data_IF_832520964492
#
_entry.id   IF_832520964492
#
_cell.length_a   1.000
_cell.length_b   1.000
_cell.length_c   1.000
_cell.angle_alpha   90.00
_cell.angle_beta   90.00
_cell.angle_gamma   90.00
#
_symmetry.space_group_name_H-M   'P 1'
#
loop_
_entity.id
_entity.type
_entity.pdbx_description
1 polymer ?
#
# COMPACT_ATOMS: atom_id res chain seq x y z
N UNK A 1 14.97 -18.39 2.49
CA UNK A 1 14.31 -20.21 2.21
C UNK A 1 13.33 -19.63 1.68
N UNK A 2 12.42 -18.32 2.00
CA UNK A 2 11.30 -18.23 1.66
C UNK A 2 10.59 -18.23 0.50
N UNK A 3 11.37 -17.71 -0.48
CA UNK A 3 10.95 -17.58 -2.05
C UNK A 3 11.56 -18.63 -2.72
N UNK A 4 12.27 -19.29 -1.97
CA UNK A 4 12.92 -20.77 -2.85
C UNK A 4 12.03 -21.87 -1.66
N UNK A 5 10.80 -21.88 -1.74
CA UNK A 5 9.88 -23.39 -1.25
C UNK A 5 9.39 -23.84 -2.36
N UNK A 6 8.69 -23.18 -3.44
CA UNK A 6 8.12 -23.36 -4.71
C UNK A 6 9.44 -22.95 -5.72
N UNK A 7 9.52 -24.10 -6.85
CA UNK A 7 10.36 -23.75 -7.30
C UNK A 7 9.62 -22.25 -8.74
N UNK A 8 8.37 -22.50 -8.98
CA UNK A 8 7.32 -21.21 -9.67
C UNK A 8 7.78 -19.88 -9.33
N UNK A 9 7.81 -19.91 -7.58
CA UNK A 9 8.08 -18.77 -7.07
C UNK A 9 9.34 -18.36 -7.01
N UNK A 10 10.28 -19.25 -6.95
CA UNK A 10 11.53 -19.03 -7.18
C UNK A 10 12.43 -18.10 -8.50
N UNK A 11 11.78 -18.96 -9.42
CA UNK A 11 11.24 -18.78 -11.15
C UNK A 11 11.11 -17.72 -11.22
N UNK A 12 9.13 -17.16 -10.60
CA UNK A 12 8.90 -15.53 -11.26
C UNK A 12 9.77 -14.48 -10.01
N UNK A 13 10.48 -14.94 -9.26
CA UNK A 13 11.12 -14.08 -8.34
C UNK A 13 13.01 -13.22 -9.19
N UNK A 14 13.43 -14.69 -9.91
CA UNK A 14 14.56 -13.91 -11.14
C UNK A 14 13.86 -13.64 -11.88
N UNK A 15 12.47 -13.86 -12.49
CA UNK A 15 11.85 -12.81 -13.75
C UNK A 15 11.76 -11.28 -13.25
N UNK A 16 11.24 -10.98 -11.89
CA UNK A 16 11.05 -10.30 -11.41
C UNK A 16 11.72 -9.20 -11.48
N UNK A 17 13.44 -10.15 -10.14
CA UNK A 17 14.35 -9.03 -10.35
C UNK A 17 15.80 -8.93 -11.43
N UNK A 18 14.93 -9.34 -12.45
CA UNK A 18 15.36 -8.93 -13.87
C UNK A 18 14.89 -7.12 -14.07
N UNK A 19 13.90 -7.37 -13.54
CA UNK A 19 13.11 -5.60 -14.12
C UNK A 19 12.81 -4.92 -12.87
N UNK A 20 12.77 -5.20 -11.42
CA UNK A 20 12.63 -4.90 -9.89
C UNK A 20 14.18 -4.93 -9.89
N UNK A 21 14.44 -3.62 -8.62
CA UNK A 21 15.21 -3.89 -7.95
C UNK A 21 15.37 -5.07 -7.00
N UNK A 22 16.14 -6.05 -6.43
CA UNK A 22 15.92 -7.08 -6.14
C UNK A 22 15.62 -6.79 -4.92
N UNK A 23 15.72 -6.00 -4.07
CA UNK A 23 15.73 -5.83 -2.71
C UNK A 23 14.04 -5.69 -2.38
N UNK A 24 13.93 -4.60 -3.01
CA UNK A 24 12.32 -4.33 -3.25
C UNK A 24 11.37 -5.34 -3.84
N UNK A 25 12.01 -5.67 -4.87
CA UNK A 25 11.41 -6.90 -5.03
C UNK A 25 11.30 -8.38 -4.20
N UNK A 26 12.13 -8.72 -3.34
CA UNK A 26 12.01 -9.43 -2.34
C UNK A 26 11.29 -9.46 -1.37
N UNK A 27 11.59 -7.63 -0.82
CA UNK A 27 10.53 -7.77 0.51
C UNK A 27 8.77 -7.87 0.19
N UNK A 28 8.54 -7.13 -1.20
CA UNK A 28 6.98 -7.67 -1.41
C UNK A 28 6.64 -9.16 -1.70
N UNK A 29 7.91 -9.80 -2.67
CA UNK A 29 7.11 -11.16 -2.92
C UNK A 29 7.81 -11.95 -1.76
N UNK A 30 8.36 -11.85 -0.87
CA UNK A 30 8.82 -12.48 0.39
C UNK A 30 7.51 -12.36 1.61
N UNK A 31 7.00 -10.67 2.00
CA UNK A 31 6.46 -10.99 2.50
C UNK A 31 4.91 -10.33 2.51
N UNK A 32 4.50 -10.14 1.27
CA UNK A 32 3.03 -9.45 0.93
C UNK A 32 2.46 -10.53 0.03
N UNK A 33 3.16 -11.08 -0.48
CA UNK A 33 2.69 -11.84 -1.89
C UNK A 33 2.68 -13.54 -1.17
N UNK A 34 3.58 -13.77 -0.36
CA UNK A 34 3.18 -14.84 0.52
C UNK A 34 2.49 -15.02 1.41
N UNK A 35 2.21 -13.64 2.01
CA UNK A 35 0.95 -13.84 3.09
C UNK A 35 -0.31 -13.67 2.47
N UNK A 36 -0.60 -13.53 1.60
CA UNK A 36 -1.48 -13.10 0.36
C UNK A 36 -2.38 -14.86 -0.06
N UNK A 37 -0.94 -15.12 -0.67
CA UNK A 37 -0.79 -17.11 -0.72
C UNK A 37 -1.12 -17.58 0.34
N UNK A 38 -0.93 -17.25 1.49
CA UNK A 38 -1.34 -18.11 2.32
C UNK A 38 -2.70 -17.65 3.56
N UNK A 39 -2.91 -16.24 3.30
CA UNK A 39 -4.12 -16.78 3.05
C UNK A 39 -5.54 -16.67 2.84
N UNK A 40 -5.30 -17.41 1.11
CA UNK A 40 -5.97 -17.61 0.41
C UNK A 40 -6.14 -18.99 0.28
N UNK A 41 -5.04 -19.94 0.95
CA UNK A 41 -4.51 -21.29 0.55
C UNK A 41 -4.58 -21.62 -0.41
N UNK A 42 -3.80 -21.47 -1.13
CA UNK A 42 -2.87 -21.48 -2.44
C UNK A 42 -1.86 -21.23 -2.72
N UNK A 43 -1.45 -21.82 -4.09
CA UNK A 43 0.06 -22.09 -4.35
C UNK A 43 0.17 -20.98 -5.19
N UNK A 44 1.69 -20.18 -5.19
CA UNK A 44 1.89 -19.40 -6.78
C UNK A 44 1.30 -19.92 -7.84
N UNK A 45 1.36 -21.28 -8.20
CA UNK A 45 0.98 -21.46 -9.43
C UNK A 45 -0.43 -21.64 -9.60
N UNK A 46 -1.21 -21.68 -8.46
CA UNK A 46 -2.79 -21.65 -8.49
C UNK A 46 -3.28 -20.23 -8.51
N UNK A 47 -2.40 -19.31 -7.94
CA UNK A 47 -2.88 -17.50 -7.91
C UNK A 47 -3.15 -17.49 -9.17
N UNK A 48 -2.54 -17.80 -10.12
CA UNK A 48 -2.87 -17.29 -11.77
C UNK A 48 -1.55 -16.03 -11.49
N UNK A 49 -1.17 -15.48 -10.87
CA UNK A 49 -0.72 -14.52 -10.84
C UNK A 49 0.68 -14.43 -11.31
N UNK A 50 1.42 -13.83 -12.41
CA UNK A 50 2.18 -13.82 -13.34
C UNK A 50 3.56 -12.79 -12.70
N UNK A 51 4.97 -13.30 -13.33
CA UNK A 51 5.87 -12.15 -12.85
C UNK A 51 5.54 -10.88 -13.41
N UNK A 52 5.11 -10.96 -14.44
CA UNK A 52 4.28 -9.38 -15.38
C UNK A 52 3.42 -8.66 -14.26
N UNK A 53 2.54 -9.08 -13.96
CA UNK A 53 1.84 -8.78 -12.76
C UNK A 53 2.45 -8.31 -11.79
N UNK A 54 3.42 -8.98 -10.87
CA UNK A 54 4.51 -8.45 -9.78
C UNK A 54 4.98 -6.90 -10.12
N UNK A 55 5.90 -7.36 -11.99
CA UNK A 55 6.30 -6.44 -11.97
C UNK A 55 5.94 -5.10 -12.28
N UNK A 56 4.73 -4.68 -12.79
CA UNK A 56 3.49 -3.95 -13.06
C UNK A 56 3.50 -3.16 -12.01
N UNK A 57 2.85 -3.99 -10.81
CA UNK A 57 2.49 -3.87 -9.11
C UNK A 57 3.28 -2.98 -8.63
N UNK A 58 4.84 -3.71 -8.92
CA UNK A 58 5.90 -2.70 -8.29
C UNK A 58 6.37 -1.33 -8.76
N UNK A 59 6.03 -1.52 -10.06
CA UNK A 59 6.68 -0.43 -11.01
C UNK A 59 5.77 0.92 -10.89
N UNK A 60 4.03 0.32 -10.61
CA UNK A 60 3.51 2.01 -10.18
C UNK A 60 3.58 2.04 -8.93
N UNK A 61 4.32 1.49 -7.93
CA UNK A 61 4.90 1.90 -6.83
C UNK A 61 5.96 2.97 -7.29
N UNK A 62 7.13 2.26 -7.45
CA UNK A 62 8.45 3.32 -7.84
C UNK A 62 7.76 4.36 -8.38
N UNK A 63 6.66 4.50 -9.27
CA UNK A 63 6.63 5.85 -10.13
C UNK A 63 5.56 6.48 -9.42
N UNK A 64 5.62 6.25 -8.42
CA UNK A 64 4.62 6.97 -7.11
C UNK A 64 2.99 7.15 -8.14
N UNK A 65 2.70 6.10 -8.57
CA UNK A 65 0.89 6.50 -9.18
C UNK A 65 -0.10 5.87 -8.33
N UNK A 66 0.42 4.69 -7.30
CA UNK A 66 -0.17 4.30 -6.27
C UNK A 66 1.24 4.20 -5.01
N UNK A 67 0.21 4.79 -3.69
CA UNK A 67 0.90 4.57 -2.51
C UNK A 67 1.22 2.82 -2.16
N UNK A 68 2.17 2.63 -0.75
CA UNK A 68 2.57 1.43 -0.46
C UNK A 68 1.11 0.67 0.16
N UNK A 69 0.18 1.53 0.70
CA UNK A 69 -0.99 0.75 1.51
C UNK A 69 -1.70 0.80 0.22
N UNK A 70 -1.71 1.25 -1.01
CA UNK A 70 -2.97 0.81 -2.11
C UNK A 70 -2.07 -0.78 -3.05
N UNK A 71 -0.68 -0.66 -2.86
CA UNK A 71 -0.75 -1.73 -3.61
C UNK A 71 -0.71 -3.13 -2.14
N UNK A 72 -1.24 -3.20 -1.68
CA UNK A 72 -1.28 -3.94 -0.39
C UNK A 72 -2.36 -4.42 -0.73
N UNK A 73 -3.53 -3.52 -0.93
CA UNK A 73 -4.63 -3.85 -1.48
C UNK A 73 -4.66 -4.22 -2.88
N UNK A 74 -4.25 -4.05 -3.92
CA UNK A 74 -4.12 -4.72 -5.09
C UNK A 74 -3.83 -6.33 -5.27
N UNK A 75 -2.87 -6.51 -4.10
CA UNK A 75 -1.86 -7.66 -4.37
C UNK A 75 -3.15 -8.59 -3.57
N UNK A 76 -3.57 -8.24 -2.65
CA UNK A 76 -4.80 -9.04 -1.98
C UNK A 76 -5.92 -9.52 -2.95
N UNK A 77 -6.18 -8.51 -4.02
CA UNK A 77 -7.31 -8.73 -5.53
C UNK A 77 -7.09 -9.73 -6.26
N UNK A 78 -5.49 -9.81 -6.41
CA UNK A 78 -5.10 -10.22 -7.52
C UNK A 78 -5.31 -11.37 -7.51
N UNK A 79 -5.24 -12.31 -6.95
CA UNK A 79 -5.54 -13.83 -7.19
C UNK A 79 -6.61 -14.37 -7.59
N UNK A 80 -7.01 -15.35 -8.49
CA UNK A 80 -7.73 -15.97 -9.47
C UNK A 80 -8.47 -14.65 -10.18
N UNK A 81 -7.90 -13.49 -10.27
CA UNK A 81 -8.04 -12.35 -10.71
C UNK A 81 -8.17 -12.41 -12.16
N UNK A 82 -8.70 -12.67 -13.41
CA UNK A 82 -8.02 -12.29 -15.14
C UNK A 82 -7.21 -11.09 -14.94
N UNK A 83 -7.69 -9.71 -13.96
CA UNK A 83 -6.93 -8.47 -14.53
C UNK A 83 -5.71 -7.98 -13.85
N UNK A 84 -5.22 -7.51 -14.49
CA UNK A 84 -3.86 -7.05 -14.11
C UNK A 84 -3.92 -5.84 -13.19
N UNK A 85 -2.66 -5.86 -12.10
CA UNK A 85 -2.94 -4.73 -10.90
C UNK A 85 -3.33 -3.28 -11.14
N UNK A 86 -2.81 -2.77 -12.32
CA UNK A 86 -3.76 -1.77 -12.85
C UNK A 86 -4.94 -1.52 -13.19
N UNK A 87 -5.69 -2.62 -14.14
CA UNK A 87 -7.04 -2.53 -13.91
C UNK A 87 -7.39 -2.71 -12.60
N UNK A 88 -7.08 -3.21 -11.83
CA UNK A 88 -7.50 -3.43 -10.71
C UNK A 88 -7.57 -2.07 -9.85
N UNK A 89 -6.23 -1.79 -9.76
CA UNK A 89 -6.11 -0.13 -9.39
C UNK A 89 -7.03 1.13 -9.61
N UNK A 90 -7.13 0.68 -11.25
CA UNK A 90 -8.38 1.57 -11.73
C UNK A 90 -9.54 1.63 -11.02
N UNK A 91 -10.28 0.18 -11.09
CA UNK A 91 -11.04 -0.13 -10.25
C UNK A 91 -11.71 0.13 -8.93
N UNK A 92 -10.56 0.11 -8.01
CA UNK A 92 -11.04 0.24 -6.76
C UNK A 92 -10.54 2.33 -6.27
N UNK A 93 -10.19 2.83 -7.53
CA UNK A 93 -9.95 3.85 -7.41
C UNK A 93 -8.90 4.51 -6.38
N UNK A 94 -7.70 3.56 -6.90
CA UNK A 94 -6.68 3.36 -6.15
C UNK A 94 -5.59 4.26 -6.90
N UNK A 95 -5.75 4.39 -7.84
CA UNK A 95 -5.16 5.28 -9.26
C UNK A 95 -4.22 6.93 -8.76
N UNK A 96 -3.49 7.48 -8.20
CA UNK A 96 -3.67 8.65 -8.09
C UNK A 96 -2.97 9.23 -6.68
N UNK A 97 -1.58 9.57 -6.62
CA UNK A 97 -1.62 10.15 -5.27
C UNK A 97 -2.76 11.41 -5.04
N UNK A 98 -2.89 11.56 -4.02
CA UNK A 98 -3.85 13.19 -4.07
C UNK A 98 -3.05 14.10 -3.84
N UNK A 99 -3.86 15.11 -4.85
CA UNK A 99 -3.87 16.64 -5.03
C UNK A 99 -2.97 17.17 -3.18
N UNK A 100 -1.82 17.81 -3.31
CA UNK A 100 -2.28 18.49 -1.96
C UNK A 100 -3.33 19.06 -1.34
N UNK A 101 -3.96 19.74 -1.92
CA UNK A 101 -5.18 20.44 -1.08
C UNK A 101 -6.21 19.45 -0.68
N UNK A 102 -6.50 18.33 -1.19
CA UNK A 102 -7.18 17.19 -0.91
C UNK A 102 -6.27 16.63 0.61
N UNK A 103 -5.58 16.36 0.34
CA UNK A 103 -4.80 16.01 1.62
C UNK A 103 -5.36 16.64 3.03
N UNK A 104 -5.20 18.20 2.36
CA UNK A 104 -5.13 19.31 3.48
C UNK A 104 -6.42 19.39 3.72
N UNK A 105 -7.33 19.07 3.06
CA UNK A 105 -9.09 19.33 3.08
C UNK A 105 -9.59 17.90 4.24
N UNK A 106 -8.95 16.64 4.01
CA UNK A 106 -8.99 15.83 4.92
C UNK A 106 -8.21 15.52 6.20
N UNK A 107 -7.00 16.58 6.28
CA UNK A 107 -6.71 16.82 7.96
C UNK A 107 -7.39 17.86 8.23
N UNK A 108 -8.02 18.84 7.96
CA UNK A 108 -8.76 19.59 8.43
C UNK A 108 -10.17 19.06 9.03
N UNK A 109 -10.80 18.25 8.22
CA UNK A 109 -12.13 17.44 8.82
C UNK A 109 -11.40 16.63 9.65
N UNK A 110 -10.52 15.73 9.93
CA UNK A 110 -9.60 14.61 10.75
C UNK A 110 -9.58 15.75 11.92
N UNK A 111 -9.18 16.90 12.47
CA UNK A 111 -9.08 17.41 13.33
C UNK A 111 -9.97 18.00 13.94
N UNK A 112 -11.22 18.50 12.86
CA UNK A 112 -12.34 18.84 13.37
C UNK A 112 -13.45 17.66 13.46
N UNK A 113 -13.33 16.38 13.31
CA UNK A 113 -13.93 15.34 14.05
C UNK A 113 -13.59 15.09 15.27
N UNK A 114 -12.23 14.73 15.15
CA UNK A 114 -11.06 14.47 16.67
C UNK A 114 -10.82 15.13 17.23
N UNK A 115 -11.37 16.19 18.17
CA UNK A 115 -11.08 17.17 19.11
C UNK A 115 -10.04 16.89 20.41
N UNK A 116 -10.74 15.78 20.64
CA UNK A 116 -9.71 15.00 21.95
C UNK A 116 -8.57 14.62 21.65
N UNK A 117 -7.88 14.10 20.29
CA UNK A 117 -6.62 13.81 20.04
C UNK A 117 -5.89 14.89 19.78
N UNK A 118 -6.33 16.00 19.22
CA UNK A 118 -5.76 17.49 19.59
C UNK A 118 -5.46 17.81 20.61
N UNK A 119 -6.33 17.78 21.57
CA UNK A 119 -5.95 18.01 23.49
C UNK A 119 -4.90 17.16 24.11
N UNK A 120 -4.95 15.42 23.76
CA UNK A 120 -4.68 14.50 24.12
C UNK A 120 -3.10 14.73 23.51
N UNK A 121 -2.64 15.20 22.17
CA UNK A 121 -1.35 15.85 21.52
C UNK A 121 -0.49 16.64 22.65
N UNK A 122 -1.32 17.91 22.58
CA UNK A 122 -0.97 18.95 23.71
C UNK A 122 -0.91 18.79 25.13
N UNK A 123 -1.59 17.31 25.82
CA UNK A 123 -1.02 16.78 27.07
C UNK A 123 0.35 16.29 26.85
N UNK A 124 0.77 16.03 25.85
CA UNK A 124 1.95 15.38 25.55
C UNK A 124 2.11 13.69 25.06
N UNK A 125 0.62 13.46 24.76
CA UNK A 125 -0.06 12.00 24.20
C UNK A 125 0.55 11.96 22.91
N UNK A 126 1.96 12.09 22.20
CA UNK A 126 2.35 11.60 20.86
C UNK A 126 1.71 10.90 20.03
N UNK A 127 1.16 9.71 20.73
CA UNK A 127 0.13 8.60 20.15
C UNK A 127 -1.08 9.08 19.29
N UNK A 128 -1.79 9.84 19.59
CA UNK A 128 -2.66 10.97 19.15
C UNK A 128 -2.45 11.38 18.09
N UNK A 129 -1.18 11.54 17.46
CA UNK A 129 -0.94 12.05 16.13
C UNK A 129 -1.28 10.86 14.57
N UNK A 130 -0.62 9.71 15.45
CA UNK A 130 -0.89 8.83 14.28
C UNK A 130 -2.09 8.11 14.53
N UNK A 131 -3.33 8.07 15.43
CA UNK A 131 -4.51 8.35 15.47
C UNK A 131 -4.81 9.32 14.23
N UNK A 132 -4.92 10.65 14.36
CA UNK A 132 -5.60 11.73 13.61
C UNK A 132 -4.90 10.98 11.99
N UNK A 133 -3.34 10.86 11.68
CA UNK A 133 -3.17 10.22 10.57
C UNK A 133 -3.71 9.19 10.03
N UNK A 134 -4.26 8.08 11.22
CA UNK A 134 -4.91 6.93 10.70
C UNK A 134 -6.24 7.48 10.26
N UNK A 135 -6.96 8.55 10.63
CA UNK A 135 -8.31 8.88 9.84
C UNK A 135 -8.18 9.77 8.72
N UNK A 136 -6.80 10.47 9.00
CA UNK A 136 -6.97 11.26 6.95
C UNK A 136 -6.71 9.81 5.89
N UNK A 137 -5.46 9.14 6.53
CA UNK A 137 -5.65 7.96 5.57
C UNK A 137 -6.83 6.86 5.15
N UNK A 138 -7.92 7.19 6.05
CA UNK A 138 -9.13 6.53 5.84
C UNK A 138 -9.90 7.19 5.15
N UNK A 139 -9.87 8.89 4.97
CA UNK A 139 -10.65 9.75 4.57
C UNK A 139 -10.70 9.47 3.02
N UNK A 140 -8.71 9.35 2.52
CA UNK A 140 -8.07 9.15 1.59
C UNK A 140 -8.30 8.17 1.41
N UNK A 141 -8.51 7.02 1.51
CA UNK A 141 -8.59 5.56 1.13
C UNK A 141 -7.00 4.90 1.03
N UNK A 142 -5.96 5.48 1.21
CA UNK A 142 -4.84 5.46 1.87
C UNK A 142 -3.71 6.37 0.37
N UNK A 143 -4.30 6.84 -0.11
CA UNK A 143 -3.65 7.93 -0.99
C UNK A 143 -2.66 8.91 -0.74
N UNK A 144 -3.21 9.36 0.31
CA UNK A 144 -2.15 10.51 1.38
C UNK A 144 -1.01 9.36 1.73
N UNK A 145 -0.08 10.44 1.35
CA UNK A 145 1.08 10.11 2.41
C UNK A 145 1.81 10.01 3.76
N UNK A 146 1.52 8.67 4.20
CA UNK A 146 2.07 9.24 6.03
C UNK A 146 2.71 10.20 6.42
N UNK A 147 3.75 10.23 5.87
CA UNK A 147 5.07 11.09 6.46
C UNK A 147 4.48 12.66 5.98
N UNK A 148 4.44 12.73 5.19
CA UNK A 148 3.33 14.34 4.74
C UNK A 148 2.30 14.66 5.24
N UNK A 149 1.48 13.42 5.94
CA UNK A 149 0.53 13.80 6.54
C UNK A 149 0.57 14.15 7.88
N UNK A 150 1.48 13.34 8.76
CA UNK A 150 1.75 14.25 9.67
C UNK A 150 2.57 15.44 9.89
N UNK A 151 3.04 15.66 9.02
CA UNK A 151 3.62 17.22 8.47
C UNK A 151 2.59 18.33 8.96
N UNK A 152 1.47 18.23 7.66
CA UNK A 152 0.14 19.03 7.42
C UNK A 152 -0.69 18.97 8.83
N UNK A 153 -0.52 17.93 9.71
CA UNK A 153 -1.11 17.28 10.94
C UNK A 153 -0.96 18.87 12.08
N UNK A 154 0.48 18.64 12.19
CA UNK A 154 1.57 19.38 13.38
C UNK A 154 1.70 20.89 12.86
N UNK A 155 1.33 21.09 11.42
CA UNK A 155 0.91 22.65 10.88
C UNK A 155 0.29 23.24 11.65
N UNK A 156 -1.22 22.55 11.84
CA UNK A 156 -2.60 22.94 12.24
C UNK A 156 -2.97 22.52 13.70
N UNK A 157 -2.09 22.05 14.11
CA UNK A 157 -2.59 22.23 15.88
C UNK A 157 -1.82 22.62 16.65
#
# INVERSE_FOLDING_TARGET
>A
RVLTSELELADAFEEVAGSIDPEFAALWMRDELKRVLYYNKISFAESMITPEDIIELLAMIRKKEITSKAAKKIIEEMPLNKKGPREIATEMGLIGIIDESEVIGAVEQAIRENPGAVEDYHAGKEAAINFLVGQVMRMTRGKAEPERTVELIKERI
#
